data_IF_627857718098
#
_entry.id   IF_627857718098
#
_cell.length_a   1.000
_cell.length_b   1.000
_cell.length_c   1.000
_cell.angle_alpha   90.00
_cell.angle_beta   90.00
_cell.angle_gamma   90.00
#
_symmetry.space_group_name_H-M   'P 1'
#
loop_
_entity.id
_entity.type
_entity.pdbx_description
1 polymer ?
#
# COMPACT_ATOMS: atom_id res chain seq x y z
N UNK A 1 -5.56 -26.46 2.09
CA UNK A 1 -4.50 -25.58 2.33
C UNK A 1 -4.13 -24.68 1.69
N UNK A 2 -3.49 -23.57 1.80
CA UNK A 2 -2.73 -22.64 1.32
C UNK A 2 -2.38 -21.53 1.43
N UNK A 3 -2.26 -20.22 1.19
CA UNK A 3 -0.91 -19.21 1.82
C UNK A 3 -2.43 -17.68 1.50
N UNK A 4 -1.75 -17.06 2.64
CA UNK A 4 -2.73 -15.78 3.04
C UNK A 4 -1.29 -14.38 3.05
N UNK A 5 -1.81 -13.59 2.29
CA UNK A 5 -1.32 -12.42 2.78
C UNK A 5 -2.15 -11.65 3.35
N UNK A 6 -1.17 -10.80 3.87
CA UNK A 6 -1.71 -9.54 5.31
C UNK A 6 -2.01 -8.55 4.65
N UNK A 7 -1.69 -7.98 3.12
CA UNK A 7 -1.76 -6.69 2.29
C UNK A 7 -1.78 -7.32 0.78
N UNK A 8 -3.09 -7.03 0.21
CA UNK A 8 -3.37 -7.31 -1.06
C UNK A 8 -2.07 -7.08 -2.06
N UNK A 9 -1.56 -8.78 -2.69
CA UNK A 9 -1.03 -8.53 -3.04
C UNK A 9 -0.44 -7.96 -5.24
N UNK A 10 -1.79 -7.84 -4.97
CA UNK A 10 -2.18 -6.57 -6.69
C UNK A 10 -1.76 -5.44 -6.41
N UNK A 11 -2.91 -5.04 -5.07
CA UNK A 11 -3.54 -4.06 -5.20
C UNK A 11 -2.37 -2.68 -4.10
N UNK A 12 -1.24 -3.83 -3.31
CA UNK A 12 -0.37 -3.86 -2.24
C UNK A 12 -1.31 -2.42 -0.75
N UNK A 13 -2.78 -2.97 -1.30
CA UNK A 13 -3.51 -2.55 -0.30
C UNK A 13 -3.71 -3.37 1.18
N UNK A 14 -2.77 -2.43 2.16
CA UNK A 14 -2.29 -3.25 3.92
C UNK A 14 -3.52 -3.13 4.54
N UNK A 15 -4.63 -2.57 4.32
CA UNK A 15 -5.89 -3.14 4.65
C UNK A 15 -6.46 -3.92 4.42
N UNK A 16 -6.23 -4.80 3.33
CA UNK A 16 -7.52 -5.80 2.95
C UNK A 16 -6.39 -6.91 2.97
N UNK A 17 -6.75 -8.12 3.59
CA UNK A 17 -5.84 -9.50 3.33
C UNK A 17 -6.47 -10.40 2.12
N UNK A 18 -5.96 -11.20 1.67
CA UNK A 18 -5.99 -12.05 0.92
C UNK A 18 -5.67 -13.53 1.20
N UNK A 19 -6.45 -14.29 0.44
CA UNK A 19 -6.50 -16.02 1.13
C UNK A 19 -6.53 -16.36 0.08
N UNK A 20 -5.60 -17.38 -0.37
CA UNK A 20 -5.61 -18.19 -1.61
C UNK A 20 -5.89 -19.80 -0.90
N UNK A 21 -6.81 -20.32 -1.51
CA UNK A 21 -7.29 -21.78 -0.83
C UNK A 21 -7.48 -22.91 -2.05
N UNK A 22 -6.87 -24.04 -1.71
CA UNK A 22 -6.72 -25.10 -2.46
C UNK A 22 -7.37 -26.53 -1.81
N UNK A 23 -7.84 -27.67 -2.35
CA UNK A 23 -8.38 -28.93 -1.51
C UNK A 23 -6.42 -29.41 -1.81
N UNK A 24 -6.42 -30.36 -0.48
CA UNK A 24 -5.64 -31.47 -0.40
C UNK A 24 -4.11 -29.92 -0.29
N UNK A 25 -2.87 -30.54 -0.41
CA UNK A 25 -1.48 -30.50 -0.24
C UNK A 25 -1.53 -28.42 -0.24
N UNK A 26 -0.67 -27.65 0.25
CA UNK A 26 -0.09 -26.67 -0.28
C UNK A 26 0.74 -26.55 -1.56
N UNK A 27 1.42 -27.31 -1.74
CA UNK A 27 2.35 -27.70 -2.86
C UNK A 27 1.93 -27.20 -4.00
N UNK A 28 0.46 -28.01 -4.72
CA UNK A 28 -0.54 -27.86 -5.54
C UNK A 28 -0.64 -26.61 -5.92
N UNK A 29 -0.20 -25.67 -5.03
CA UNK A 29 -0.95 -24.11 -5.50
C UNK A 29 0.56 -23.23 -5.45
N UNK A 30 1.61 -23.52 -4.78
CA UNK A 30 2.91 -23.06 -4.97
C UNK A 30 3.39 -23.15 -6.19
N UNK A 31 3.09 -24.34 -6.80
CA UNK A 31 3.76 -25.10 -8.03
C UNK A 31 2.83 -24.58 -9.02
N UNK A 32 1.88 -23.78 -9.13
CA UNK A 32 0.93 -23.30 -10.24
C UNK A 32 0.13 -23.84 -10.78
N UNK A 33 -0.39 -25.29 -10.56
CA UNK A 33 -0.94 -26.46 -11.15
C UNK A 33 -2.40 -26.40 -10.98
N UNK A 34 -2.76 -25.61 -9.76
CA UNK A 34 -4.06 -25.86 -9.57
C UNK A 34 -4.12 -24.19 -9.24
N UNK A 35 -5.64 -23.75 -9.64
CA UNK A 35 -6.29 -22.87 -9.44
C UNK A 35 -7.17 -22.22 -8.38
N UNK A 36 -6.89 -21.52 -7.43
CA UNK A 36 -7.13 -21.49 -5.80
C UNK A 36 -8.31 -20.79 -5.96
N UNK A 37 -9.42 -20.85 -4.57
CA UNK A 37 -10.40 -19.95 -4.50
C UNK A 37 -9.40 -18.86 -3.61
N UNK A 38 -10.29 -17.74 -4.13
CA UNK A 38 -9.44 -16.30 -3.85
C UNK A 38 -10.48 -15.70 -2.50
N UNK A 39 -10.09 -14.94 -1.29
CA UNK A 39 -10.97 -14.63 -0.35
C UNK A 39 -10.29 -13.10 -0.27
N UNK A 40 -10.74 -12.23 -0.38
CA UNK A 40 -10.71 -11.36 0.26
C UNK A 40 -11.28 -10.54 1.26
N UNK A 41 -10.51 -9.79 2.53
CA UNK A 41 -11.18 -10.14 3.97
C UNK A 41 -10.62 -8.47 4.08
N UNK A 42 -11.59 -7.88 4.50
CA UNK A 42 -11.01 -5.85 5.25
C UNK A 42 -12.22 -5.62 6.60
N UNK A 43 -11.40 -5.07 7.97
CA UNK A 43 -11.93 -4.72 8.84
C UNK A 43 -13.07 -6.12 9.37
N UNK A 44 -12.37 -7.28 9.50
CA UNK A 44 -13.01 -8.29 10.14
C UNK A 44 -14.31 -8.68 9.17
N UNK A 45 -14.40 -8.26 8.00
CA UNK A 45 -15.77 -8.34 6.89
C UNK A 45 -15.02 -9.41 5.36
N UNK A 46 -15.92 -10.19 4.86
CA UNK A 46 -15.38 -10.74 3.57
C UNK A 46 -15.79 -9.83 2.72
N UNK A 47 -14.93 -9.28 1.98
CA UNK A 47 -15.23 -8.17 1.01
C UNK A 47 -15.75 -8.59 -0.78
N UNK A 48 -14.49 -9.99 -0.84
CA UNK A 48 -14.93 -10.35 -1.88
C UNK A 48 -14.50 -12.16 -2.26
N UNK A 49 -15.00 -12.25 -2.64
CA UNK A 49 -14.66 -14.02 -2.66
C UNK A 49 -14.77 -14.63 -4.62
N UNK A 50 -13.71 -15.32 -5.24
CA UNK A 50 -13.73 -15.81 -6.12
C UNK A 50 -13.75 -16.97 -6.12
N UNK A 51 -14.69 -18.30 -6.57
CA UNK A 51 -13.90 -19.72 -6.69
C UNK A 51 -13.71 -20.40 -7.66
N UNK A 52 -12.47 -20.68 -7.55
CA UNK A 52 -12.22 -21.27 -8.94
C UNK A 52 -12.38 -22.77 -9.10
N UNK A 53 -12.57 -23.04 -10.36
CA UNK A 53 -12.91 -24.48 -11.02
C UNK A 53 -11.24 -24.97 -10.70
N UNK A 54 -11.48 -26.21 -9.49
CA UNK A 54 -10.48 -26.62 -8.96
C UNK A 54 -10.01 -28.57 -9.64
N UNK A 55 -9.76 -28.74 -10.48
CA UNK A 55 -9.84 -30.04 -11.45
C UNK A 55 -9.09 -31.33 -10.95
N UNK A 56 -8.15 -30.73 -9.89
CA UNK A 56 -7.06 -31.54 -8.99
C UNK A 56 -6.86 -31.17 -7.68
N UNK A 57 -6.17 -32.52 -6.82
CA UNK A 57 -5.53 -31.85 -5.77
C UNK A 57 -4.44 -33.03 -5.35
N UNK A 58 -3.64 -32.45 -4.50
CA UNK A 58 -2.65 -32.85 -4.39
C UNK A 58 -2.51 -33.75 -2.66
N UNK A 59 -2.73 -35.27 -2.75
CA UNK A 59 -2.43 -36.06 -1.22
C UNK A 59 -1.11 -36.19 -0.76
N UNK A 60 -0.97 -36.54 0.24
CA UNK A 60 -0.11 -37.31 0.84
C UNK A 60 -0.33 -38.77 0.48
N UNK A 61 0.46 -39.68 0.34
CA UNK A 61 0.47 -41.33 0.06
C UNK A 61 1.07 -41.61 1.99
N UNK A 62 0.51 -42.89 2.57
CA UNK A 62 0.94 -42.85 3.90
C UNK A 62 2.83 -44.09 3.29
N UNK A 63 3.05 -44.57 2.24
CA UNK A 63 4.43 -44.79 2.03
C UNK A 63 5.08 -44.12 2.01
N UNK A 64 5.00 -42.85 2.10
CA UNK A 64 5.70 -41.42 1.99
C UNK A 64 5.94 -41.36 0.02
N UNK A 65 5.44 -39.63 0.08
CA UNK A 65 5.16 -38.79 -1.46
C UNK A 65 3.72 -38.28 -1.54
N UNK A 66 3.56 -37.82 -2.39
CA UNK A 66 2.17 -37.36 -2.85
C UNK A 66 1.63 -37.96 -4.22
N UNK A 67 0.53 -37.88 -4.46
CA UNK A 67 -0.09 -38.26 -5.16
C UNK A 67 -1.49 -37.32 -5.54
N UNK A 68 -1.36 -37.07 -7.00
CA UNK A 68 -2.27 -35.91 -7.93
C UNK A 68 -3.76 -36.57 -8.06
N UNK A 69 -5.02 -36.59 -7.63
CA UNK A 69 -5.99 -36.74 -7.68
C UNK A 69 -6.71 -35.83 -8.23
N UNK A 70 -8.08 -36.59 -9.05
CA UNK A 70 -9.02 -35.81 -9.78
C UNK A 70 -10.01 -35.62 -8.79
N UNK A 71 -10.85 -34.43 -8.65
CA UNK A 71 -12.10 -34.05 -7.94
C UNK A 71 -13.09 -34.22 -8.39
N UNK A 72 -13.58 -34.62 -7.64
CA UNK A 72 -15.31 -35.50 -8.03
C UNK A 72 -16.36 -33.80 -8.61
N UNK A 73 -16.91 -34.05 -9.72
CA UNK A 73 -17.59 -32.67 -10.17
C UNK A 73 -17.76 -31.96 -9.25
N UNK A 74 -18.49 -32.02 -8.14
CA UNK A 74 -19.08 -31.57 -6.99
C UNK A 74 -18.30 -30.54 -6.31
N UNK A 75 -16.72 -31.20 -5.91
CA UNK A 75 -16.00 -30.69 -5.25
C UNK A 75 -15.25 -29.58 -6.23
N UNK A 76 -15.19 -29.68 -7.31
CA UNK A 76 -14.36 -28.77 -8.57
C UNK A 76 -15.02 -27.84 -8.47
N UNK A 77 -16.27 -27.42 -8.15
CA UNK A 77 -16.80 -25.84 -7.84
C UNK A 77 -16.93 -25.47 -6.87
N UNK A 78 -16.96 -26.67 -5.57
CA UNK A 78 -16.84 -26.03 -4.07
C UNK A 78 -16.44 -25.14 -3.72
N UNK A 79 -16.46 -24.31 -2.60
CA UNK A 79 -15.53 -23.15 -1.96
C UNK A 79 -14.93 -24.10 -0.72
N UNK A 80 -13.57 -23.67 -0.88
CA UNK A 80 -12.53 -24.37 0.10
C UNK A 80 -13.14 -24.29 1.43
N UNK A 81 -12.92 -23.14 1.94
CA UNK A 81 -13.06 -22.55 3.05
C UNK A 81 -14.47 -22.20 3.67
N UNK A 82 -15.45 -22.77 4.68
CA UNK A 82 -16.36 -21.83 5.28
C UNK A 82 -15.85 -20.72 5.58
N UNK A 83 -16.88 -19.62 4.90
CA UNK A 83 -17.13 -18.20 5.60
C UNK A 83 -16.24 -18.15 7.35
N UNK A 84 -16.59 -18.97 8.52
CA UNK A 84 -16.69 -18.64 9.66
C UNK A 84 -14.99 -19.33 9.60
N UNK A 85 -14.47 -20.02 8.71
CA UNK A 85 -13.30 -20.51 8.46
C UNK A 85 -11.89 -18.93 8.43
N UNK A 86 -12.83 -18.76 7.18
CA UNK A 86 -12.18 -17.87 6.35
C UNK A 86 -11.75 -16.11 7.14
N UNK A 87 -12.51 -16.01 8.07
CA UNK A 87 -12.65 -14.99 9.57
C UNK A 87 -11.62 -15.38 10.11
N UNK A 88 -11.81 -16.85 10.99
CA UNK A 88 -10.76 -16.79 11.83
C UNK A 88 -9.13 -17.32 11.26
N UNK A 89 -9.04 -17.45 9.92
CA UNK A 89 -7.78 -17.51 9.41
C UNK A 89 -7.41 -15.74 9.25
N UNK A 90 -8.18 -15.10 8.96
CA UNK A 90 -7.27 -13.53 8.69
C UNK A 90 -7.53 -12.96 9.86
N UNK A 91 -8.34 -13.48 11.22
CA UNK A 91 -7.92 -12.61 12.44
C UNK A 91 -6.38 -13.09 12.72
N UNK A 92 -6.13 -14.72 12.48
CA UNK A 92 -5.06 -15.40 12.83
C UNK A 92 -3.58 -14.89 12.32
N UNK A 93 -4.04 -14.38 10.68
CA UNK A 93 -3.13 -13.82 9.96
C UNK A 93 -2.49 -12.20 10.47
N UNK A 94 -3.75 -11.30 10.69
CA UNK A 94 -4.01 -10.14 11.57
C UNK A 94 -2.86 -9.86 12.54
N UNK A 95 -2.87 -11.03 13.44
CA UNK A 95 -2.30 -11.41 14.82
C UNK A 95 -1.04 -11.70 14.27
N UNK A 96 -0.35 -12.66 13.43
CA UNK A 96 0.65 -12.63 13.13
C UNK A 96 1.73 -11.68 12.72
N UNK A 97 1.16 -10.70 11.23
CA UNK A 97 1.54 -9.51 11.27
C UNK A 97 1.49 -8.68 12.68
N UNK A 98 0.91 -8.31 13.33
CA UNK A 98 0.97 -7.15 14.71
C UNK A 98 2.10 -8.11 15.24
N UNK A 99 2.67 -9.04 15.26
CA UNK A 99 3.62 -9.99 16.14
C UNK A 99 4.92 -9.25 15.54
N UNK A 100 4.77 -9.60 14.06
CA UNK A 100 6.26 -9.20 12.58
C UNK A 100 6.19 -7.57 12.77
N UNK A 101 5.36 -6.95 12.76
CA UNK A 101 5.69 -5.34 12.48
C UNK A 101 5.48 -5.22 11.47
N UNK A 102 5.21 -5.87 9.94
CA UNK A 102 4.92 -5.67 8.59
C UNK A 102 4.25 -7.14 8.17
N UNK A 103 3.86 -6.56 7.38
CA UNK A 103 2.94 -7.72 6.46
C UNK A 103 3.85 -8.74 5.96
N UNK A 104 2.84 -9.71 6.19
CA UNK A 104 3.24 -11.27 6.25
C UNK A 104 2.60 -12.04 4.52
N UNK A 105 2.98 -12.97 4.50
CA UNK A 105 3.11 -13.54 3.39
C UNK A 105 3.09 -15.41 4.23
N UNK A 106 2.01 -15.99 4.56
CA UNK A 106 1.86 -17.05 5.51
C UNK A 106 1.39 -18.20 4.53
N UNK A 107 1.72 -19.37 5.07
CA UNK A 107 1.37 -20.83 4.79
C UNK A 107 0.61 -21.17 5.64
N UNK A 108 -0.19 -22.31 5.31
CA UNK A 108 -1.74 -22.59 6.16
C UNK A 108 -1.82 -24.00 5.72
N UNK A 109 -2.30 -24.87 6.88
CA UNK A 109 -3.35 -25.65 6.43
C UNK A 109 -4.44 -25.90 7.61
N UNK A 110 -5.66 -26.48 7.36
CA UNK A 110 -6.68 -27.27 7.74
C UNK A 110 -6.71 -28.81 7.91
N UNK A 111 -6.77 -29.43 8.38
CA UNK A 111 -6.83 -30.54 9.12
C UNK A 111 -7.84 -30.94 10.44
N UNK A 112 -8.74 -31.50 10.41
CA UNK A 112 -9.74 -31.86 11.36
C UNK A 112 -10.26 -30.69 12.18
N UNK A 113 -10.54 -29.46 11.16
CA UNK A 113 -10.88 -28.03 11.20
C UNK A 113 -10.33 -27.26 12.54
N UNK A 114 -8.92 -28.05 12.16
CA UNK A 114 -7.65 -27.14 13.17
C UNK A 114 -6.68 -26.44 12.06
N UNK A 115 -7.08 -25.41 12.08
CA UNK A 115 -6.28 -24.25 11.25
C UNK A 115 -4.49 -24.57 12.26
N UNK A 116 -3.40 -24.56 10.94
CA UNK A 116 -2.23 -24.36 11.71
C UNK A 116 -1.42 -23.98 10.36
N UNK A 117 -0.32 -23.24 10.80
CA UNK A 117 0.63 -22.10 10.38
C UNK A 117 1.88 -23.41 10.11
N UNK A 118 1.94 -23.11 8.64
CA UNK A 118 3.48 -24.03 8.16
C UNK A 118 4.26 -23.19 8.22
N UNK A 119 4.50 -21.60 7.78
CA UNK A 119 5.22 -20.85 7.27
C UNK A 119 4.88 -19.37 7.79
N UNK A 120 6.19 -18.53 7.66
CA UNK A 120 5.62 -17.10 8.19
C UNK A 120 6.91 -15.83 6.97
N UNK A 121 6.58 -15.08 6.50
CA UNK A 121 7.75 -14.68 5.92
C UNK A 121 7.27 -12.90 5.52
N UNK A 122 8.05 -11.68 5.87
CA UNK A 122 7.70 -10.99 5.38
C UNK A 122 7.51 -10.35 3.54
N UNK A 123 6.58 -9.84 3.68
CA UNK A 123 6.05 -9.32 2.32
C UNK A 123 7.06 -8.50 1.59
N UNK A 124 8.26 -8.40 0.79
CA UNK A 124 9.47 -7.81 0.10
C UNK A 124 8.78 -7.57 -1.29
N UNK A 125 7.62 -7.18 -1.68
CA UNK A 125 7.39 -7.08 -2.94
C UNK A 125 6.02 -5.39 -2.81
N UNK A 126 6.24 -5.23 -1.60
CA UNK A 126 5.16 -3.90 -1.77
C UNK A 126 5.81 -2.66 -1.58
N UNK A 127 5.57 -1.70 -1.96
CA UNK A 127 5.84 -0.07 -2.51
C UNK A 127 5.58 0.13 -0.72
N UNK A 128 6.87 0.98 -0.09
CA UNK A 128 6.92 1.73 1.07
C UNK A 128 6.05 2.77 1.31
N UNK A 129 5.24 3.17 2.12
CA UNK A 129 4.90 4.27 2.28
C UNK A 129 5.27 5.60 2.64
N UNK A 130 5.19 6.45 1.83
CA UNK A 130 5.65 7.72 1.73
C UNK A 130 5.51 8.39 3.35
N UNK A 131 7.00 8.70 3.83
CA UNK A 131 7.01 9.71 5.33
C UNK A 131 7.09 8.33 6.44
N UNK A 132 7.13 7.46 6.28
CA UNK A 132 7.37 6.36 7.22
C UNK A 132 8.96 6.19 7.30
N UNK A 133 9.11 7.26 7.93
CA UNK A 133 10.94 6.51 8.32
C UNK A 133 10.88 6.17 9.42
N UNK A 134 11.46 4.99 9.69
CA UNK A 134 11.81 4.50 10.72
C UNK A 134 12.09 4.88 12.62
N UNK A 135 12.56 6.52 12.20
CA UNK A 135 13.43 6.86 13.16
C UNK A 135 13.54 8.67 13.84
N UNK A 136 12.19 9.05 13.28
CA UNK A 136 11.81 10.53 13.53
C UNK A 136 10.28 10.01 14.45
N UNK A 137 10.30 10.80 15.62
CA UNK A 137 9.43 10.78 16.62
C UNK A 137 8.04 11.72 15.68
N UNK A 138 8.12 11.99 14.47
CA UNK A 138 7.28 12.45 13.91
C UNK A 138 5.88 11.70 13.57
N UNK A 139 5.34 10.71 14.14
CA UNK A 139 4.23 10.04 14.13
C UNK A 139 2.96 10.72 13.86
N UNK A 140 3.21 10.67 12.43
CA UNK A 140 1.20 11.11 11.57
C UNK A 140 0.69 10.22 12.03
N UNK A 141 0.45 10.44 12.78
CA UNK A 141 -1.38 9.61 13.16
C UNK A 141 -1.70 8.47 11.92
N UNK A 142 -1.48 7.52 12.00
CA UNK A 142 -2.53 6.94 11.03
C UNK A 142 -3.78 6.79 11.10
N UNK A 143 -4.23 7.63 11.30
CA UNK A 143 -5.76 8.18 12.21
C UNK A 143 -6.08 9.21 10.55
N UNK A 144 -5.27 9.87 10.44
CA UNK A 144 -5.72 10.49 9.59
C UNK A 144 -5.25 9.92 7.78
N UNK A 145 -6.41 10.03 6.87
CA UNK A 145 -5.97 9.47 5.20
C UNK A 145 -5.32 10.24 4.41
N UNK A 146 -4.13 10.23 3.70
CA UNK A 146 -3.62 10.83 3.10
C UNK A 146 -3.09 10.37 1.81
N UNK A 147 -3.60 11.35 0.94
CA UNK A 147 -3.21 10.59 -0.55
C UNK A 147 -1.87 10.95 -1.18
N UNK A 148 -1.34 11.04 -2.09
CA UNK A 148 0.39 10.91 -2.07
C UNK A 148 0.21 10.88 -3.74
N UNK A 149 0.64 12.13 -4.29
CA UNK A 149 0.92 12.32 -5.74
C UNK A 149 2.34 12.06 -6.08
N UNK A 150 2.87 11.28 -6.93
CA UNK A 150 4.48 10.99 -7.33
C UNK A 150 5.30 12.17 -8.06
N UNK A 151 6.10 12.90 -7.61
CA UNK A 151 6.61 13.95 -8.49
C UNK A 151 7.62 13.64 -9.57
N UNK A 152 8.00 12.26 -9.23
CA UNK A 152 8.17 11.37 -10.40
C UNK A 152 7.91 11.37 -11.26
N UNK A 153 6.85 11.32 -11.38
CA UNK A 153 5.85 10.97 -12.24
C UNK A 153 5.52 12.22 -13.19
N UNK A 154 5.15 13.21 -12.37
CA UNK A 154 5.47 14.89 -13.10
C UNK A 154 6.95 15.18 -13.60
N UNK A 155 7.91 15.00 -13.42
CA UNK A 155 9.20 15.29 -13.52
C UNK A 155 9.38 13.77 -14.68
N UNK A 156 8.80 13.20 -15.18
CA UNK A 156 8.99 12.00 -15.54
C UNK A 156 10.45 11.45 -15.78
N UNK A 157 11.01 11.25 -14.58
CA UNK A 157 12.06 10.83 -13.93
C UNK A 157 11.39 9.82 -12.85
N UNK A 158 11.12 8.80 -12.83
CA UNK A 158 11.03 7.40 -12.29
C UNK A 158 11.84 6.74 -11.88
N UNK A 159 12.73 6.76 -12.25
CA UNK A 159 13.87 6.06 -11.40
C UNK A 159 14.39 6.63 -9.81
N UNK A 160 14.90 5.79 -8.88
CA UNK A 160 15.18 5.89 -6.96
C UNK A 160 16.51 7.07 -7.38
N UNK A 161 15.79 7.86 -6.73
CA UNK A 161 16.94 9.17 -6.53
C UNK A 161 18.13 8.33 -4.79
N UNK A 162 19.30 8.70 -4.95
CA UNK A 162 19.98 8.29 -3.83
C UNK A 162 19.95 9.32 -2.65
N UNK A 163 20.09 9.36 -1.32
CA UNK A 163 19.55 9.81 -0.81
C UNK A 163 20.16 11.35 -0.35
N UNK A 164 20.96 11.75 -1.32
CA UNK A 164 21.80 13.03 -1.45
C UNK A 164 20.82 13.82 -2.33
N UNK A 165 20.33 12.83 -3.22
CA UNK A 165 19.61 13.74 -4.18
C UNK A 165 18.26 13.83 -4.48
N UNK A 166 17.56 13.21 -2.99
CA UNK A 166 16.38 13.26 -2.05
C UNK A 166 16.26 14.39 -1.50
N UNK A 167 17.24 14.81 -0.44
CA UNK A 167 18.00 15.77 0.64
C UNK A 167 17.84 17.40 -0.46
N UNK A 168 18.46 17.35 -1.87
CA UNK A 168 18.25 18.57 -2.37
C UNK A 168 17.32 19.07 -2.91
N UNK A 169 16.49 17.69 -3.26
CA UNK A 169 15.22 18.03 -3.68
C UNK A 169 13.86 18.71 -2.74
N UNK A 170 14.18 18.26 -1.06
CA UNK A 170 13.57 18.65 -0.28
C UNK A 170 13.64 19.39 0.28
N UNK A 171 15.01 20.29 -0.05
CA UNK A 171 15.44 21.87 0.23
C UNK A 171 15.12 22.57 -0.30
N UNK A 172 14.79 22.02 -1.50
CA UNK A 172 14.39 23.47 -2.44
C UNK A 172 13.08 23.26 -2.94
N UNK A 173 12.54 22.51 -2.47
CA UNK A 173 10.87 22.29 -2.50
C UNK A 173 10.23 23.28 -2.03
N UNK A 174 8.93 23.75 -2.68
CA UNK A 174 7.83 25.04 -2.68
C UNK A 174 6.75 24.43 -1.91
N UNK A 175 6.97 22.87 -1.34
CA UNK A 175 6.43 22.60 -0.38
C UNK A 175 6.40 21.30 0.05
N UNK A 176 6.45 20.66 0.97
CA UNK A 176 7.29 19.58 1.92
C UNK A 176 7.06 18.00 0.50
N UNK A 177 7.95 17.70 0.46
CA UNK A 177 7.94 16.37 -0.29
C UNK A 177 7.87 14.80 0.80
N UNK A 178 7.88 13.74 0.56
CA UNK A 178 7.88 13.04 1.41
C UNK A 178 8.65 11.93 0.54
N UNK A 179 9.79 11.46 1.32
CA UNK A 179 10.34 10.20 0.51
C UNK A 179 9.70 8.93 0.79
N UNK A 180 9.82 7.99 -0.30
CA UNK A 180 8.98 6.67 -0.27
C UNK A 180 10.05 5.91 -1.46
N UNK A 181 10.74 4.54 -1.01
CA UNK A 181 10.87 3.64 -2.36
C UNK A 181 12.16 4.60 -3.48
N UNK A 182 12.53 5.30 -2.35
CA UNK A 182 13.57 6.00 -3.44
C UNK A 182 13.13 7.19 -4.19
N UNK A 183 11.99 7.43 -4.42
CA UNK A 183 11.28 8.54 -5.03
C UNK A 183 10.47 9.51 -3.57
N UNK A 184 9.81 10.62 -4.40
CA UNK A 184 9.48 12.02 -3.88
C UNK A 184 8.25 11.77 -4.01
N UNK A 185 7.21 12.33 -2.92
CA UNK A 185 5.77 12.60 -2.95
C UNK A 185 5.44 13.67 -2.53
N UNK A 186 4.25 13.69 -1.95
CA UNK A 186 3.59 15.00 -2.36
C UNK A 186 2.01 14.59 -1.68
N UNK A 187 1.98 14.48 -0.39
CA UNK A 187 0.66 14.63 -0.24
C UNK A 187 -0.70 16.05 -0.24
N UNK A 188 -1.38 15.91 -1.09
CA UNK A 188 -2.58 16.16 -1.42
C UNK A 188 -3.96 16.01 -0.45
N UNK A 189 -4.31 15.01 0.49
CA UNK A 189 -5.07 15.24 0.91
C UNK A 189 -5.53 16.37 1.49
N UNK A 190 -5.07 17.15 2.03
CA UNK A 190 -5.70 18.64 2.47
C UNK A 190 -6.06 19.76 1.38
N UNK A 191 -5.41 19.73 0.31
CA UNK A 191 -5.82 20.18 -0.91
C UNK A 191 -7.36 19.64 -1.32
N UNK A 192 -7.22 18.40 -1.21
CA UNK A 192 -8.47 17.33 -1.53
C UNK A 192 -10.09 17.28 -0.88
N UNK A 193 -9.52 17.81 0.50
CA UNK A 193 -10.54 18.21 1.50
C UNK A 193 -11.19 19.62 1.26
N UNK A 194 -10.80 20.94 0.45
CA UNK A 194 -11.29 21.93 0.34
C UNK A 194 -12.15 21.35 -0.87
N UNK A 195 -13.43 21.90 -1.37
CA UNK A 195 -14.31 21.56 -2.63
C UNK A 195 -13.10 22.46 -3.89
N UNK A 196 -13.29 24.23 -3.62
CA UNK A 196 -12.06 25.02 -4.54
C UNK A 196 -10.91 24.15 -4.89
N UNK A 197 -10.37 24.01 -3.77
CA UNK A 197 -9.38 23.43 -4.16
C UNK A 197 -9.12 22.14 -4.77
N UNK A 198 -9.95 21.47 -4.52
CA UNK A 198 -9.86 19.91 -5.28
C UNK A 198 -10.29 20.19 -6.74
N UNK A 199 -10.94 21.04 -7.33
CA UNK A 199 -11.37 21.04 -7.99
C UNK A 199 -10.51 21.76 -9.52
N UNK A 200 -9.69 22.54 -8.65
CA UNK A 200 -8.03 23.16 -9.04
C UNK A 200 -7.30 21.53 -8.77
N UNK A 201 -7.21 21.18 -8.26
CA UNK A 201 -6.05 19.88 -8.56
C UNK A 201 -6.35 18.97 -9.53
N UNK A 202 -7.70 18.60 -9.45
CA UNK A 202 -8.00 17.52 -10.50
C UNK A 202 -8.08 17.74 -11.59
N UNK A 203 -8.24 18.98 -12.02
CA UNK A 203 -8.24 20.01 -13.23
C UNK A 203 -6.69 20.34 -13.55
N UNK A 204 -5.73 20.91 -12.97
CA UNK A 204 -4.42 20.71 -13.29
C UNK A 204 -4.51 19.33 -13.38
N UNK A 205 -4.45 18.55 -12.59
CA UNK A 205 -3.38 16.97 -13.07
C UNK A 205 -3.84 16.46 -13.80
N UNK A 206 -5.41 16.29 -13.63
CA UNK A 206 -5.88 15.80 -15.01
C UNK A 206 -5.71 16.18 -16.38
N UNK A 207 -5.56 17.28 -16.77
CA UNK A 207 -4.21 17.80 -17.71
C UNK A 207 -3.49 16.86 -18.02
N UNK A 208 -2.18 16.96 -17.34
CA UNK A 208 -1.16 16.48 -17.15
C UNK A 208 -0.79 14.62 -17.54
N UNK A 209 -2.16 13.57 -16.81
CA UNK A 209 -2.16 12.42 -17.11
C UNK A 209 -3.37 11.96 -16.39
N UNK A 210 -4.58 11.13 -17.50
CA UNK A 210 -5.08 10.71 -17.70
C UNK A 210 -5.37 9.97 -16.16
N UNK A 211 -4.45 9.28 -16.42
CA UNK A 211 -4.82 7.68 -15.01
C UNK A 211 -4.48 8.76 -13.66
N UNK A 212 -3.88 9.97 -13.80
CA UNK A 212 -4.04 10.68 -12.09
C UNK A 212 -5.17 10.85 -11.78
N UNK A 213 -5.79 11.76 -13.09
CA UNK A 213 -7.30 11.79 -12.70
C UNK A 213 -8.46 10.65 -12.60
N UNK A 214 -8.03 9.72 -12.87
CA UNK A 214 -8.75 8.53 -12.64
C UNK A 214 -8.72 7.85 -10.89
N UNK A 215 -7.26 8.18 -11.09
CA UNK A 215 -7.51 7.13 -9.58
C UNK A 215 -7.78 8.36 -8.69
N UNK A 216 -7.27 9.61 -8.59
CA UNK A 216 -7.85 10.97 -7.64
C UNK A 216 -9.60 10.59 -7.81
N UNK A 217 -10.40 10.42 -8.78
CA UNK A 217 -12.09 10.32 -8.72
C UNK A 217 -12.06 8.98 -8.20
N UNK A 218 -11.42 8.46 -8.25
CA UNK A 218 -11.99 6.71 -7.47
C UNK A 218 -11.85 6.82 -5.93
N UNK A 219 -10.70 8.15 -5.41
CA UNK A 219 -10.21 8.19 -4.27
C UNK A 219 -11.23 9.15 -3.41
N UNK A 220 -11.64 9.62 -4.35
CA UNK A 220 -12.86 11.28 -4.37
C UNK A 220 -14.31 10.37 -3.85
N UNK A 221 -14.72 9.23 -4.83
CA UNK A 221 -15.83 8.39 -4.78
C UNK A 221 -15.94 7.27 -3.38
N UNK A 222 -14.75 7.15 -2.61
CA UNK A 222 -14.74 6.97 -1.34
C UNK A 222 -15.48 7.44 -0.36
N UNK A 223 -17.18 6.96 0.51
CA UNK A 223 -17.24 8.16 1.50
C UNK A 223 -16.64 7.95 2.53
N UNK A 224 -16.80 9.24 3.17
CA UNK A 224 -15.55 9.15 4.60
C UNK A 224 -14.37 9.00 4.19
N UNK A 225 -13.58 9.00 3.61
CA UNK A 225 -12.17 8.90 3.33
C UNK A 225 -11.45 10.39 3.09
N UNK A 226 -12.17 11.60 3.27
CA UNK A 226 -11.28 13.27 2.97
C UNK A 226 -11.71 13.51 4.38
N UNK A 227 -10.63 14.02 5.34
CA UNK A 227 -10.67 14.51 6.37
C UNK A 227 -11.99 15.64 6.26
N UNK A 228 -12.22 16.23 7.30
CA UNK A 228 -13.42 17.05 7.11
C UNK A 228 -12.85 18.90 6.61
N UNK A 229 -13.43 19.45 6.04
CA UNK A 229 -13.13 20.42 5.08
C UNK A 229 -12.48 21.74 6.56
N UNK A 230 -11.48 22.06 6.56
CA UNK A 230 -10.70 23.41 7.64
C UNK A 230 -11.92 24.56 7.06
N UNK A 231 -12.61 25.11 8.29
CA UNK A 231 -13.36 26.40 7.82
C UNK A 231 -12.50 27.18 6.96
N UNK A 232 -12.89 27.55 5.86
CA UNK A 232 -12.94 28.64 4.83
C UNK A 232 -12.84 29.79 5.29
N UNK A 233 -11.97 30.53 5.87
CA UNK A 233 -11.84 31.86 5.67
C UNK A 233 -12.18 32.66 4.10
N UNK A 234 -13.32 33.38 3.98
CA UNK A 234 -13.34 34.00 2.53
C UNK A 234 -12.45 34.77 2.72
N UNK A 235 -11.25 34.53 1.29
CA UNK A 235 -10.67 35.83 1.03
C UNK A 235 -9.13 35.57 0.92
N UNK A 236 -8.43 33.91 1.24
CA UNK A 236 -7.33 33.66 1.27
C UNK A 236 -6.48 33.04 -0.37
N UNK A 237 -6.50 34.07 -1.05
CA UNK A 237 -5.69 33.91 -2.44
C UNK A 237 -4.54 32.99 -2.22
N UNK A 238 -4.30 32.46 -2.71
CA UNK A 238 -2.72 31.73 -2.53
C UNK A 238 -1.48 32.06 -2.61
N UNK A 239 -1.58 33.56 -3.06
CA UNK A 239 -0.94 34.27 -3.41
C UNK A 239 0.18 34.95 -2.07
N UNK A 240 -0.42 34.77 -0.60
CA UNK A 240 -0.23 35.42 0.14
C UNK A 240 -0.09 35.53 1.92
N UNK A 241 0.25 33.93 1.62
CA UNK A 241 0.77 33.36 3.04
C UNK A 241 2.43 33.56 3.11
N UNK A 242 2.52 34.79 3.73
CA UNK A 242 3.98 35.27 4.49
C UNK A 242 4.83 33.69 5.07
N UNK A 243 6.03 33.66 4.88
CA UNK A 243 7.12 32.82 5.27
C UNK A 243 6.86 32.29 6.67
N UNK A 244 6.20 31.41 6.90
CA UNK A 244 6.48 31.48 8.81
C UNK A 244 7.54 31.25 9.07
N UNK A 245 7.72 31.41 10.90
CA UNK A 245 9.16 32.11 11.19
C UNK A 245 10.00 31.01 10.69
N UNK A 246 11.27 31.09 10.33
CA UNK A 246 12.68 30.43 10.11
C UNK A 246 13.17 29.20 11.10
N UNK A 247 13.46 28.31 11.53
CA UNK A 247 13.84 27.59 12.63
C UNK A 247 15.09 28.34 12.77
N UNK A 248 15.35 28.91 14.40
CA UNK A 248 16.13 29.70 15.17
C UNK A 248 17.79 29.53 15.12
N UNK A 249 17.86 29.06 13.84
CA UNK A 249 19.53 28.76 13.88
C UNK A 249 19.98 28.31 12.25
N UNK A 250 18.99 29.38 11.43
CA UNK A 250 19.80 29.93 9.93
C UNK A 250 20.49 31.26 10.26
N UNK A 251 21.85 31.47 10.12
CA UNK A 251 22.93 32.17 9.94
C UNK A 251 22.67 32.39 8.44
N UNK A 252 22.20 33.29 7.74
CA UNK A 252 22.25 33.69 6.90
C UNK A 252 23.89 34.25 6.07
N UNK A 253 23.93 33.14 5.19
CA UNK A 253 25.53 33.35 5.03
C UNK A 253 25.53 35.05 4.22
N UNK A 254 26.28 35.29 4.49
CA UNK A 254 26.50 36.65 3.90
C UNK A 254 26.44 36.96 2.77
N UNK A 255 26.44 38.27 2.04
CA UNK A 255 25.89 38.90 1.13
C UNK A 255 26.67 38.24 -0.24
N UNK A 256 26.23 37.72 -1.19
CA UNK A 256 26.63 37.07 -2.66
C UNK A 256 28.18 37.93 -3.07
N UNK A 257 29.55 37.73 -2.93
CA UNK A 257 30.67 38.28 -3.42
C UNK A 257 30.66 37.75 -4.85
N UNK A 258 30.32 38.34 -6.07
CA UNK A 258 30.62 37.82 -7.37
C UNK A 258 31.67 38.12 -7.85
N UNK A 259 32.85 38.57 -6.99
CA UNK A 259 34.49 38.19 -7.58
C UNK A 259 34.94 36.97 -7.64
N UNK A 260 34.52 36.06 -6.26
CA UNK A 260 34.79 34.82 -5.80
C UNK A 260 35.31 33.90 -7.30
N UNK A 261 34.15 33.52 -8.51
CA UNK A 261 34.28 33.25 -9.21
C UNK A 261 35.69 33.42 -10.36
N UNK A 262 36.19 34.88 -10.33
CA UNK A 262 37.29 35.19 -10.72
C UNK A 262 38.68 34.81 -10.32
N UNK A 263 38.46 33.87 -8.81
CA UNK A 263 40.21 33.23 -8.53
C UNK A 263 40.08 31.66 -8.94
N UNK A 264 38.67 31.28 -9.42
CA UNK A 264 38.69 29.98 -9.57
C UNK A 264 38.48 29.01 -10.88
N UNK A 265 39.17 30.25 -12.15
CA UNK A 265 39.46 30.08 -13.48
C UNK A 265 40.68 30.02 -14.11
#
# INVERSE_FOLDING_TARGET
AGILFTADPVTANRKVLSIDAGFGLGEALVSGRVNPDTYKVRDGTIVDKRIATKTVALYAVAEGGTLVRELAPAQQTAQVLADAQILALARLGRTIETHFGCPQDIEWCLADDTLSIVQSRPITTLYPIPGAQEDVDDARSDAEPHVYISVAHQQMMTDAMKPLGISVWQLTAARPMFAGGGRLFVDVAPDLASPARRNILVNVLGKSDPLIRDALMTVLAREGFLPPAPAEQPGASPANRTPGPAPASFETLADYDPSIVGELI
#
